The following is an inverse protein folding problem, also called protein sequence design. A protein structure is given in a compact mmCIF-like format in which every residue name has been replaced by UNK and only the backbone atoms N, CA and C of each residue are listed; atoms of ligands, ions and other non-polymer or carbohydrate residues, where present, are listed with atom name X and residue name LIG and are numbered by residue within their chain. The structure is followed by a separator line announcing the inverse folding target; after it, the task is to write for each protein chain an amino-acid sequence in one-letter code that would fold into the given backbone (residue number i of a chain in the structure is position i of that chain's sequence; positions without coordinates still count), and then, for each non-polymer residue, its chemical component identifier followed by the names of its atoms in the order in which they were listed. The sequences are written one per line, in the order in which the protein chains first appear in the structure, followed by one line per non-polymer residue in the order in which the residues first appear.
data_IF_100472333205
#
_entry.id   IF_100472333205
#
_cell.length_a   1.000
_cell.length_b   1.000
_cell.length_c   1.000
_cell.angle_alpha   90.00
_cell.angle_beta   90.00
_cell.angle_gamma   90.00
#
_symmetry.space_group_name_H-M   'P 1'
#
loop_
_entity.id
_entity.type
_entity.pdbx_description
1 polymer ?
#
# COMPACT_ATOMS: atom_id res chain seq x y z
N UNK A 1 -6.29 -20.20 -8.54
CA UNK A 1 -6.02 -19.22 -8.24
C UNK A 1 -7.09 -18.35 -7.81
N UNK A 2 -7.74 -17.62 -6.74
CA UNK A 2 -8.73 -17.11 -6.75
C UNK A 2 -8.91 -15.87 -7.22
N UNK A 3 -9.88 -14.78 -7.70
CA UNK A 3 -9.56 -13.53 -8.39
C UNK A 3 -9.65 -12.77 -6.87
N UNK A 4 -9.49 -10.86 -7.56
CA UNK A 4 -9.46 -10.18 -6.31
C UNK A 4 -10.61 -9.96 -5.55
N UNK A 5 -11.22 -9.66 -4.86
CA UNK A 5 -12.38 -9.18 -4.27
C UNK A 5 -12.31 -8.07 -5.33
N UNK A 6 -13.68 -7.68 -5.62
CA UNK A 6 -14.28 -5.94 -6.14
C UNK A 6 -14.14 -5.18 -5.10
N UNK A 7 -13.23 -4.90 -3.80
CA UNK A 7 -13.22 -3.89 -3.48
C UNK A 7 -11.84 -3.23 -3.09
N UNK A 8 -12.28 -1.54 -2.59
CA UNK A 8 -10.93 -0.92 -2.77
C UNK A 8 -9.88 -1.56 -1.51
N UNK A 9 -8.29 -1.56 -2.28
CA UNK A 9 -7.60 -1.88 -1.13
C UNK A 9 -6.37 -1.06 -1.30
N UNK A 10 -5.74 -0.77 -0.33
CA UNK A 10 -4.47 -0.40 0.07
C UNK A 10 -3.34 -1.38 0.84
N UNK A 11 -2.01 -1.47 0.25
CA UNK A 11 -1.07 -2.27 0.12
C UNK A 11 -0.07 -1.44 0.26
N UNK A 12 1.00 -1.62 1.75
CA UNK A 12 2.51 -0.91 1.74
C UNK A 12 3.26 -2.37 1.86
N UNK A 13 4.43 -2.12 1.48
CA UNK A 13 5.39 -2.77 1.26
C UNK A 13 6.69 -2.06 1.77
N UNK A 14 7.80 -2.38 2.50
CA UNK A 14 9.13 -1.97 2.36
C UNK A 14 9.79 -2.38 1.28
N UNK A 15 10.83 -1.54 0.68
CA UNK A 15 11.49 -1.82 -0.22
C UNK A 15 13.07 -3.26 0.06
N UNK A 16 13.36 -3.02 1.74
CA UNK A 16 14.02 -3.83 2.39
C UNK A 16 13.36 -5.53 2.42
N UNK A 17 12.46 -5.57 1.81
CA UNK A 17 11.47 -6.83 2.31
C UNK A 17 12.25 -8.04 1.53
N UNK A 18 12.15 -9.49 3.06
CA UNK A 18 12.85 -10.78 2.95
C UNK A 18 12.79 -11.67 3.57
N UNK A 19 10.93 -11.49 3.77
CA UNK A 19 10.63 -12.30 4.39
C UNK A 19 9.42 -13.34 3.29
N UNK A 20 8.42 -12.06 2.45
CA UNK A 20 7.97 -12.55 1.51
C UNK A 20 8.16 -11.70 0.47
N UNK A 21 7.58 -12.71 -0.77
CA UNK A 21 8.22 -12.33 -2.21
C UNK A 21 7.51 -11.02 -2.92
N UNK A 22 8.32 -9.86 -3.06
CA UNK A 22 7.74 -8.80 -3.50
C UNK A 22 7.19 -8.06 -4.18
N UNK A 23 7.87 -9.63 -5.34
CA UNK A 23 7.09 -9.62 -7.01
C UNK A 23 6.03 -10.26 -7.01
N UNK A 24 5.59 -11.10 -6.33
CA UNK A 24 4.54 -11.76 -5.61
C UNK A 24 3.02 -11.21 -5.26
N UNK A 25 3.95 -9.67 -4.48
CA UNK A 25 2.79 -8.66 -4.00
C UNK A 25 2.06 -7.88 -4.85
N UNK A 26 3.55 -7.33 -5.94
CA UNK A 26 3.03 -6.65 -7.20
C UNK A 26 2.34 -7.02 -7.68
N UNK A 27 2.68 -8.50 -8.60
CA UNK A 27 2.16 -9.27 -9.53
C UNK A 27 0.15 -9.55 -8.91
N UNK A 28 0.26 -9.62 -7.73
CA UNK A 28 -0.85 -9.44 -6.60
C UNK A 28 -2.00 -8.25 -6.86
N UNK A 29 -1.26 -7.47 -6.81
CA UNK A 29 -2.17 -6.08 -6.51
C UNK A 29 -2.22 -5.09 -7.84
N UNK A 30 -1.11 -5.38 -8.76
CA UNK A 30 -1.78 -5.14 -10.48
C UNK A 30 -2.77 -5.60 -11.05
N UNK A 31 -3.79 -6.56 -10.42
CA UNK A 31 -4.71 -7.26 -10.79
C UNK A 31 -6.02 -7.24 -9.98
N UNK A 32 -5.55 -5.90 -8.81
CA UNK A 32 -7.00 -6.06 -7.52
C UNK A 32 -7.54 -4.90 -8.50
N UNK A 33 -8.92 -4.91 -8.67
CA UNK A 33 -9.55 -3.86 -8.83
C UNK A 33 -10.01 -2.52 -7.68
N UNK A 34 -8.74 -1.37 -8.14
CA UNK A 34 -9.40 -0.05 -7.16
C UNK A 34 -8.05 -0.97 -5.84
N UNK A 35 -7.08 -1.39 -6.47
CA UNK A 35 -6.09 -1.97 -5.67
C UNK A 35 -5.20 -0.70 -5.93
N UNK A 36 -4.36 -0.16 -4.47
CA UNK A 36 -3.09 0.79 -4.41
C UNK A 36 -2.31 0.02 -3.67
N UNK A 37 -0.60 -0.01 -4.62
CA UNK A 37 0.33 -0.30 -3.65
C UNK A 37 1.48 0.49 -3.92
N UNK A 38 1.95 0.83 -2.31
CA UNK A 38 2.73 1.71 -1.84
C UNK A 38 4.03 1.16 -1.60
N UNK A 39 5.42 1.37 -2.26
CA UNK A 39 6.51 0.47 -1.89
C UNK A 39 7.03 1.78 -1.29
N UNK A 40 7.31 1.72 0.53
CA UNK A 40 8.53 2.26 0.91
C UNK A 40 9.80 2.57 1.20
N UNK A 41 10.48 3.52 0.52
CA UNK A 41 11.42 3.28 0.56
C UNK A 41 12.66 3.15 1.74
N UNK A 42 13.58 2.25 1.80
CA UNK A 42 14.36 1.76 2.89
C UNK A 42 13.73 1.09 4.05
N UNK A 43 12.46 1.02 4.24
CA UNK A 43 11.45 -0.17 5.19
C UNK A 43 11.92 -1.41 4.93
N UNK A 44 11.60 -2.15 5.94
CA UNK A 44 11.54 -3.18 6.18
C UNK A 44 10.15 -3.93 6.03
N UNK A 45 9.88 -5.47 6.95
CA UNK A 45 9.07 -6.01 6.85
C UNK A 45 7.92 -5.26 7.24
N UNK A 46 7.94 -5.29 8.60
CA UNK A 46 6.83 -4.31 9.73
C UNK A 46 7.21 -2.94 9.54
N UNK A 47 6.64 -2.19 8.54
CA UNK A 47 6.27 -1.14 7.82
C UNK A 47 5.50 -0.16 9.44
N UNK A 48 4.91 -0.83 9.86
CA UNK A 48 4.12 -0.04 11.09
C UNK A 48 4.75 -0.31 12.55
N UNK A 49 5.99 -0.55 12.42
CA UNK A 49 6.88 -0.77 13.68
C UNK A 49 7.93 -0.26 13.23
N UNK A 50 8.21 0.59 11.90
CA UNK A 50 8.95 1.52 11.41
C UNK A 50 9.56 2.74 12.43
N UNK A 51 10.42 3.67 12.13
CA UNK A 51 10.86 4.74 12.58
C UNK A 51 9.74 6.08 12.39
N UNK A 52 9.50 6.37 13.14
CA UNK A 52 8.14 7.78 13.55
C UNK A 52 8.51 8.25 11.82
N UNK A 53 9.38 9.05 11.16
CA UNK A 53 9.68 9.68 9.94
C UNK A 53 9.11 8.64 8.83
N UNK A 54 9.40 7.22 8.83
CA UNK A 54 8.02 6.44 7.59
C UNK A 54 6.60 6.27 8.38
N UNK A 55 6.83 5.82 9.75
CA UNK A 55 5.18 5.11 10.27
C UNK A 55 4.36 6.26 10.11
N UNK A 56 4.75 7.49 10.56
CA UNK A 56 3.76 8.59 11.08
C UNK A 56 3.06 9.39 9.57
N UNK A 57 3.50 9.07 8.37
CA UNK A 57 2.88 9.23 6.87
C UNK A 57 2.37 8.41 6.45
N UNK A 58 2.98 7.13 7.05
CA UNK A 58 2.08 5.67 6.38
C UNK A 58 0.28 5.48 7.75
N UNK A 59 0.88 6.17 8.96
CA UNK A 59 -0.64 6.09 9.42
C UNK A 59 -1.48 6.80 8.86
N UNK A 60 -1.29 8.23 8.89
CA UNK A 60 -1.96 9.37 7.95
C UNK A 60 -3.01 8.84 6.85
N UNK A 61 -1.93 8.05 5.69
CA UNK A 61 -2.68 7.67 4.60
C UNK A 61 -3.02 6.11 4.76
N UNK A 62 -3.18 5.46 6.18
CA UNK A 62 -4.00 4.22 6.38
C UNK A 62 -5.73 4.60 6.70
N UNK A 63 -5.35 5.67 7.79
CA UNK A 63 -6.32 6.35 8.49
C UNK A 63 -7.24 6.90 7.35
N UNK A 64 -6.96 7.67 6.75
CA UNK A 64 -7.70 8.33 5.48
C UNK A 64 -8.17 7.25 4.16
N UNK A 65 -7.61 6.28 4.02
CA UNK A 65 -8.46 5.58 3.30
C UNK A 65 -9.39 4.41 3.73
N UNK A 66 -9.51 4.63 5.01
CA UNK A 66 -10.80 3.75 5.69
C UNK A 66 -11.76 4.76 6.04
N UNK A 67 -11.56 6.26 6.21
CA UNK A 67 -12.21 6.66 6.35
C UNK A 67 -12.88 7.68 5.55
N UNK A 68 -12.48 7.39 3.94
CA UNK A 68 -12.87 7.02 2.94
C UNK A 68 -13.18 5.87 1.77
N UNK A 69 -13.15 4.92 2.42
CA UNK A 69 -13.32 3.65 1.38
C UNK A 69 -14.36 3.98 -0.20
N UNK A 70 -14.36 4.99 0.14
CA UNK A 70 -15.36 4.97 -1.88
C UNK A 70 -14.19 5.28 -3.02
N UNK A 71 -13.24 5.95 -2.65
CA UNK A 71 -11.91 6.51 -3.52
C UNK A 71 -12.27 7.67 -3.94
N UNK A 72 -13.14 8.51 -3.71
CA UNK A 72 -13.18 9.87 -4.34
C UNK A 72 -11.35 9.85 -5.38
N UNK A 73 -11.78 9.92 -7.17
CA UNK A 73 -10.87 9.70 -8.02
C UNK A 73 -10.20 11.24 -7.75
N UNK A 74 -8.52 11.55 -6.95
CA UNK A 74 -8.37 12.59 -7.38
C UNK A 74 -6.55 12.11 -8.34
N UNK A 75 -6.14 12.44 -8.90
CA UNK A 75 -4.72 12.27 -9.68
C UNK A 75 -4.38 13.97 -9.21
N UNK A 76 -3.45 13.85 -8.02
CA UNK A 76 -2.74 14.66 -8.32
C UNK A 76 -1.28 14.64 -7.71
N UNK A 77 -0.39 14.42 -8.95
CA UNK A 77 1.17 14.82 -8.84
C UNK A 77 1.16 15.17 -10.76
N UNK A 78 1.43 16.40 -10.61
CA UNK A 78 1.72 17.06 -11.52
C UNK A 78 2.25 18.34 -11.17
N UNK A 79 3.03 18.86 -10.52
CA UNK A 79 3.73 20.17 -10.17
C UNK A 79 5.12 20.01 -9.75
#
# INVERSE_FOLDING_TARGET
RRPSPCLPCLCFVGSNERIVDLPRIEGRMARWPGGRLEILQHAEHEVLMERNALRTPLMARLTDFLDDPAGSSESALTA
#
